data_IF_979180693096
#
_entry.id   IF_979180693096
#
_cell.length_a   1.000
_cell.length_b   1.000
_cell.length_c   1.000
_cell.angle_alpha   90.00
_cell.angle_beta   90.00
_cell.angle_gamma   90.00
#
_symmetry.space_group_name_H-M   'P 1'
#
loop_
_entity.id
_entity.type
_entity.pdbx_description
1 polymer ?
#
# COMPACT_ATOMS: atom_id res chain seq x y z
N UNK A 1 71.69 -1.97 -9.67
CA UNK A 1 70.87 -2.74 -8.44
C UNK A 1 69.79 -2.25 -8.83
N UNK A 2 69.16 -2.86 -9.37
CA UNK A 2 67.23 -2.53 -9.65
C UNK A 2 66.35 -2.88 -8.97
N UNK A 3 65.38 -2.24 -9.08
CA UNK A 3 64.55 -2.79 -7.67
C UNK A 3 63.28 -2.56 -8.67
N UNK A 4 62.66 -3.71 -8.23
CA UNK A 4 61.31 -4.71 -8.43
C UNK A 4 59.71 -3.67 -8.64
N UNK A 5 59.73 -3.57 -9.95
CA UNK A 5 58.14 -2.90 -9.87
C UNK A 5 57.01 -3.56 -9.19
N UNK A 6 56.75 -3.08 -8.66
CA UNK A 6 55.09 -3.25 -7.61
C UNK A 6 54.22 -2.89 -8.73
N UNK A 7 53.69 -4.34 -9.68
CA UNK A 7 52.25 -4.17 -10.06
C UNK A 7 51.21 -4.29 -9.34
N UNK A 8 50.74 -3.31 -9.60
CA UNK A 8 49.26 -2.35 -9.23
C UNK A 8 48.18 -3.36 -9.64
N UNK A 9 47.82 -3.97 -8.73
CA UNK A 9 46.38 -5.18 -8.64
C UNK A 9 45.01 -3.60 -9.12
N UNK A 10 44.70 -4.13 -10.33
CA UNK A 10 43.19 -3.44 -10.94
C UNK A 10 42.72 -3.21 -10.01
N UNK A 11 41.56 -2.61 -9.23
CA UNK A 11 40.27 -2.69 -8.98
C UNK A 11 39.68 -4.34 -9.18
N UNK A 12 39.08 -4.55 -8.24
CA UNK A 12 37.84 -5.75 -8.89
C UNK A 12 36.66 -5.26 -8.65
N UNK A 13 36.36 -5.66 -9.89
CA UNK A 13 34.75 -4.87 -10.02
C UNK A 13 33.93 -5.79 -9.61
N UNK A 14 33.60 -5.66 -8.07
CA UNK A 14 32.29 -6.11 -7.31
C UNK A 14 30.94 -6.23 -8.42
N UNK A 15 31.18 -7.57 -8.89
CA UNK A 15 29.92 -8.31 -9.49
C UNK A 15 28.85 -7.77 -8.88
N UNK A 16 28.40 -7.22 -9.80
CA UNK A 16 26.75 -6.70 -8.94
C UNK A 16 25.94 -7.79 -8.77
N UNK A 17 25.75 -8.01 -7.43
CA UNK A 17 25.19 -9.15 -6.54
C UNK A 17 23.66 -8.24 -6.47
N UNK A 18 23.19 -8.35 -7.47
CA UNK A 18 21.54 -7.89 -8.02
C UNK A 18 21.04 -9.17 -6.99
N UNK A 19 21.15 -8.81 -5.74
CA UNK A 19 19.60 -9.30 -5.05
C UNK A 19 18.17 -9.64 -5.53
N UNK A 20 18.35 -11.21 -5.93
CA UNK A 20 17.05 -10.94 -6.67
C UNK A 20 15.88 -10.84 -5.85
N UNK A 21 15.26 -9.97 -5.75
CA UNK A 21 13.76 -9.43 -4.78
C UNK A 21 13.31 -10.52 -5.33
N UNK A 22 12.61 -10.90 -4.20
CA UNK A 22 11.77 -12.29 -3.90
C UNK A 22 10.46 -12.31 -4.97
N UNK A 23 10.33 -13.28 -5.45
CA UNK A 23 9.04 -13.39 -6.70
C UNK A 23 7.50 -12.67 -6.18
N UNK A 24 7.41 -12.85 -4.96
CA UNK A 24 5.93 -12.59 -4.20
C UNK A 24 6.16 -11.34 -3.31
N UNK A 25 5.48 -10.57 -3.86
CA UNK A 25 4.92 -9.04 -3.12
C UNK A 25 4.39 -8.90 -1.74
N UNK A 26 4.18 -7.90 -1.34
CA UNK A 26 3.49 -7.74 0.06
C UNK A 26 1.86 -8.42 0.24
N UNK A 27 1.56 -8.38 -0.52
CA UNK A 27 -0.33 -8.88 -0.93
C UNK A 27 -0.27 -10.20 -0.60
N UNK A 28 0.81 -11.17 -1.63
CA UNK A 28 0.87 -12.51 -2.01
C UNK A 28 1.55 -13.45 -0.28
N UNK A 29 2.36 -12.32 -0.26
CA UNK A 29 3.08 -12.88 1.06
C UNK A 29 2.05 -12.65 2.33
N UNK A 30 1.50 -11.57 2.56
CA UNK A 30 0.19 -11.17 3.59
C UNK A 30 -0.89 -12.60 3.15
N UNK A 31 -1.52 -12.82 2.53
CA UNK A 31 -1.99 -14.26 1.81
C UNK A 31 -1.45 -15.25 2.55
N UNK A 32 -0.09 -15.82 2.32
CA UNK A 32 0.54 -16.87 2.72
C UNK A 32 1.02 -16.97 3.97
N UNK A 33 1.19 -15.81 4.85
CA UNK A 33 0.80 -15.95 6.13
C UNK A 33 -0.31 -15.91 6.54
N UNK A 34 -1.33 -15.57 5.95
CA UNK A 34 -2.60 -15.90 7.10
C UNK A 34 -3.60 -17.34 6.54
N UNK A 35 -2.90 -17.81 5.45
CA UNK A 35 -3.11 -19.35 5.20
C UNK A 35 -2.29 -20.32 5.91
N UNK A 36 -1.33 -19.72 6.13
CA UNK A 36 -0.71 -20.84 6.86
C UNK A 36 -0.73 -20.23 8.35
N UNK A 37 -1.17 -19.23 9.06
CA UNK A 37 -1.87 -18.93 10.20
C UNK A 37 -2.96 -19.94 10.72
N UNK A 38 -3.92 -19.48 9.40
CA UNK A 38 -4.98 -20.73 9.62
C UNK A 38 -4.69 -21.74 10.05
N UNK A 39 -3.83 -22.64 9.31
CA UNK A 39 -3.65 -24.36 9.04
C UNK A 39 -2.84 -24.25 10.43
N UNK A 40 -2.23 -23.51 11.55
CA UNK A 40 -1.60 -23.96 12.07
C UNK A 40 -2.72 -23.95 13.43
N UNK A 41 -3.46 -22.77 13.25
CA UNK A 41 -4.76 -22.78 14.38
C UNK A 41 -5.43 -24.13 14.22
N UNK A 42 -5.69 -24.68 13.15
CA UNK A 42 -6.49 -25.58 13.02
C UNK A 42 -5.70 -26.50 13.15
N UNK A 43 -4.66 -27.12 12.96
CA UNK A 43 -3.64 -28.51 13.84
C UNK A 43 -3.45 -28.56 14.92
N UNK A 44 -3.43 -27.42 15.52
CA UNK A 44 -3.16 -27.04 17.23
C UNK A 44 -1.72 -27.64 17.42
N UNK A 45 -0.95 -27.66 16.36
CA UNK A 45 0.71 -27.52 16.74
C UNK A 45 1.38 -26.39 16.70
N UNK A 46 2.43 -26.44 17.52
CA UNK A 46 2.80 -25.58 17.77
C UNK A 46 4.46 -25.35 16.62
N UNK A 47 5.11 -23.95 16.51
CA UNK A 47 5.89 -23.54 15.07
C UNK A 47 7.14 -24.78 15.49
N UNK A 48 7.31 -24.84 16.41
CA UNK A 48 8.44 -26.12 16.66
C UNK A 48 8.08 -27.34 15.90
N UNK A 49 7.00 -27.96 16.37
CA UNK A 49 6.61 -28.89 15.89
C UNK A 49 6.68 -28.82 14.23
N UNK A 50 5.74 -28.06 13.81
CA UNK A 50 5.85 -27.90 12.46
C UNK A 50 7.10 -27.42 11.66
N UNK A 51 8.28 -26.98 12.68
CA UNK A 51 9.44 -26.58 11.93
C UNK A 51 10.53 -27.80 12.09
N UNK A 52 10.18 -28.87 12.83
CA UNK A 52 10.68 -30.44 12.81
C UNK A 52 10.20 -31.31 12.10
N UNK A 53 8.76 -31.08 11.60
CA UNK A 53 8.17 -32.05 10.56
C UNK A 53 8.86 -31.71 9.18
N UNK A 54 8.78 -30.18 8.67
CA UNK A 54 8.77 -29.83 7.66
C UNK A 54 10.60 -30.04 7.39
N UNK A 55 11.09 -30.45 8.32
CA UNK A 55 12.64 -30.27 8.03
C UNK A 55 13.14 -28.84 8.08
N UNK A 56 12.58 -27.82 8.99
CA UNK A 56 13.35 -26.36 8.56
C UNK A 56 13.73 -25.46 9.70
N UNK A 57 14.57 -24.76 10.34
CA UNK A 57 14.57 -23.96 11.36
C UNK A 57 13.08 -23.30 11.71
N UNK A 58 12.97 -23.13 12.93
CA UNK A 58 11.58 -22.16 13.29
C UNK A 58 11.96 -20.79 13.06
N UNK A 59 12.60 -20.39 12.93
CA UNK A 59 13.29 -19.06 12.05
C UNK A 59 12.66 -19.33 10.11
N UNK A 60 12.88 -20.42 10.29
CA UNK A 60 12.19 -19.95 8.55
C UNK A 60 10.82 -20.27 8.44
N UNK A 61 10.05 -20.96 9.49
CA UNK A 61 8.42 -21.04 9.70
C UNK A 61 7.90 -19.66 9.96
N UNK A 62 8.87 -19.30 11.22
CA UNK A 62 8.12 -17.60 10.94
C UNK A 62 8.53 -16.67 10.15
N UNK A 63 9.45 -16.67 8.96
CA UNK A 63 9.24 -15.74 8.42
C UNK A 63 8.26 -16.53 6.72
N UNK A 64 7.66 -17.46 6.88
CA UNK A 64 6.58 -18.15 6.49
C UNK A 64 5.27 -17.25 6.59
N UNK A 65 5.41 -17.07 7.81
CA UNK A 65 4.10 -16.95 8.88
C UNK A 65 4.17 -15.27 9.22
N UNK A 66 5.05 -14.58 8.58
CA UNK A 66 5.43 -13.13 8.64
C UNK A 66 5.28 -12.93 7.14
N UNK A 67 4.54 -11.32 6.62
CA UNK A 67 4.78 -11.09 5.31
C UNK A 67 5.44 -9.93 5.33
N UNK A 68 5.91 -8.99 5.96
CA UNK A 68 6.98 -7.69 6.15
C UNK A 68 8.65 -8.49 5.60
N UNK A 69 8.68 -9.76 5.56
CA UNK A 69 10.24 -10.18 5.22
C UNK A 69 10.56 -10.22 3.72
N UNK A 70 11.15 -9.77 3.24
CA UNK A 70 11.56 -9.80 1.70
C UNK A 70 12.00 -10.88 1.46
N UNK A 71 13.12 -11.87 2.33
CA UNK A 71 13.34 -13.06 1.46
C UNK A 71 12.67 -13.76 0.61
N UNK A 72 13.35 -14.21 -0.04
CA UNK A 72 13.08 -15.37 -1.72
C UNK A 72 12.17 -16.56 -0.65
N UNK A 73 10.96 -16.59 -0.75
CA UNK A 73 9.94 -17.49 -0.40
C UNK A 73 10.53 -19.07 -1.26
N UNK A 74 10.67 -19.84 -0.83
CA UNK A 74 10.83 -21.10 -1.78
C UNK A 74 9.81 -22.45 -1.80
N UNK A 75 9.09 -22.50 -3.33
CA UNK A 75 8.38 -23.77 -3.33
C UNK A 75 8.45 -25.16 -2.53
N UNK A 76 9.57 -25.44 -2.33
CA UNK A 76 10.25 -26.98 -1.69
C UNK A 76 9.47 -26.64 -0.57
N UNK A 77 9.92 -25.63 0.61
CA UNK A 77 9.53 -25.20 2.03
C UNK A 77 8.57 -24.82 1.93
N UNK A 78 7.51 -23.97 1.45
CA UNK A 78 5.82 -23.78 1.49
C UNK A 78 5.42 -25.04 1.41
N UNK A 79 5.28 -25.87 0.39
CA UNK A 79 4.87 -27.25 0.56
C UNK A 79 5.25 -27.81 1.68
N UNK A 80 6.24 -28.14 2.24
CA UNK A 80 6.82 -29.08 3.51
C UNK A 80 6.45 -28.29 4.83
N UNK A 81 6.24 -27.00 4.47
CA UNK A 81 5.56 -26.42 5.88
C UNK A 81 3.95 -26.22 5.89
N UNK A 82 2.87 -26.09 4.66
CA UNK A 82 1.48 -26.24 5.00
C UNK A 82 1.70 -28.09 5.26
N UNK A 83 2.31 -28.82 4.90
CA UNK A 83 1.94 -30.20 4.86
C UNK A 83 2.13 -30.06 6.25
N UNK A 84 3.15 -29.74 6.98
CA UNK A 84 3.42 -30.49 8.02
C UNK A 84 2.56 -29.09 9.02
N UNK A 85 1.68 -28.71 8.58
CA UNK A 85 0.48 -27.48 9.50
C UNK A 85 -1.01 -28.20 8.84
N UNK A 86 -0.58 -29.54 8.14
CA UNK A 86 -1.90 -30.40 7.77
C UNK A 86 -2.85 -30.07 6.81
N UNK A 87 -2.73 -29.49 5.85
CA UNK A 87 -2.95 -28.41 4.41
C UNK A 87 -3.46 -29.95 3.74
N UNK A 88 -4.67 -29.91 3.40
CA UNK A 88 -5.55 -30.74 2.22
C UNK A 88 -4.24 -30.31 0.83
N UNK A 89 -4.36 -31.04 0.27
CA UNK A 89 -4.06 -30.98 -1.31
C UNK A 89 -4.31 -29.69 -2.13
N UNK A 90 -4.98 -29.53 -1.90
CA UNK A 90 -5.91 -27.72 -2.48
C UNK A 90 -5.22 -26.73 -1.74
N UNK A 91 -5.46 -26.67 -0.52
CA UNK A 91 -4.68 -25.43 -0.18
C UNK A 91 -3.39 -25.64 0.10
N UNK A 92 -2.81 -26.67 0.01
CA UNK A 92 -1.09 -26.90 -0.16
C UNK A 92 -1.15 -26.05 -1.43
N UNK A 93 -1.50 -26.59 -2.64
CA UNK A 93 -1.86 -25.89 -3.91
C UNK A 93 -1.62 -24.59 -4.18
N UNK A 94 -2.58 -23.89 -3.26
CA UNK A 94 -3.07 -22.78 -3.25
C UNK A 94 -2.04 -22.04 -3.02
N UNK A 95 -1.48 -22.25 -1.28
CA UNK A 95 -0.20 -21.63 -1.71
C UNK A 95 0.85 -21.83 -1.97
N UNK A 96 0.94 -22.73 -2.58
CA UNK A 96 2.04 -23.05 -3.53
C UNK A 96 1.75 -21.96 -4.59
N UNK A 97 1.03 -21.52 -5.58
CA UNK A 97 0.73 -20.86 -6.65
C UNK A 97 1.04 -19.42 -6.06
N UNK A 98 0.60 -19.13 -4.63
CA UNK A 98 0.73 -18.04 -4.23
C UNK A 98 2.33 -17.74 -4.17
N UNK A 99 3.13 -18.25 -4.10
CA UNK A 99 4.80 -18.19 -3.93
C UNK A 99 5.32 -18.33 -5.76
N UNK A 100 4.35 -19.03 -6.13
CA UNK A 100 5.05 -19.29 -7.82
C UNK A 100 4.98 -17.89 -8.80
N UNK A 101 3.35 -17.49 -8.56
CA UNK A 101 2.84 -16.39 -8.97
C UNK A 101 3.68 -14.74 -8.75
N UNK A 102 4.63 -14.21 -9.74
CA UNK A 102 5.24 -13.34 -9.72
C UNK A 102 4.14 -12.21 -9.60
N UNK A 103 4.89 -11.39 -8.91
CA UNK A 103 3.26 -10.07 -8.82
C UNK A 103 4.84 -8.87 -9.87
N UNK A 104 3.68 -8.79 -10.80
CA UNK A 104 4.66 -8.38 -12.17
C UNK A 104 3.98 -6.94 -11.95
N UNK A 105 4.80 -5.78 -11.39
CA UNK A 105 4.04 -4.36 -11.48
C UNK A 105 5.33 -3.52 -11.70
N UNK A 106 4.73 -2.18 -12.55
CA UNK A 106 6.20 -1.23 -12.90
C UNK A 106 6.83 -0.72 -11.08
N UNK A 107 6.18 -1.01 -10.20
CA UNK A 107 7.27 -0.77 -8.65
C UNK A 107 8.10 -1.44 -8.55
N UNK A 108 8.14 -2.20 -8.89
CA UNK A 108 8.96 -3.59 -7.78
C UNK A 108 10.16 -3.48 -7.93
N UNK A 109 10.79 -2.36 -9.51
CA UNK A 109 12.03 -2.15 -9.04
C UNK A 109 12.42 -0.75 -9.79
N UNK A 110 11.11 -0.11 -9.43
CA UNK A 110 11.15 1.95 -9.91
C UNK A 110 12.28 2.02 -8.67
N UNK A 111 13.09 3.43 -9.29
CA UNK A 111 13.85 3.84 -8.17
C UNK A 111 13.58 4.72 -7.45
N UNK A 112 12.35 5.39 -7.77
CA UNK A 112 11.42 6.30 -6.80
C UNK A 112 10.33 5.76 -6.78
N UNK A 113 10.05 4.54 -6.17
CA UNK A 113 8.92 4.70 -5.41
C UNK A 113 9.86 3.83 -4.40
N UNK A 114 9.60 4.78 -2.85
CA UNK A 114 10.47 4.64 -1.39
C UNK A 114 10.10 2.90 -1.24
N UNK A 115 10.98 2.36 -0.80
CA UNK A 115 10.61 0.75 0.18
C UNK A 115 9.94 0.91 1.18
N UNK A 116 9.39 1.96 1.86
CA UNK A 116 8.07 2.54 2.30
C UNK A 116 7.07 2.39 2.08
N UNK A 117 6.81 2.68 0.57
CA UNK A 117 5.34 2.58 -0.13
C UNK A 117 5.33 1.13 -0.71
N UNK A 118 6.10 0.29 -1.04
CA UNK A 118 5.99 -0.25 -1.63
C UNK A 118 5.08 -1.65 -0.95
N UNK A 119 5.02 -1.73 0.04
CA UNK A 119 3.68 -2.75 0.36
C UNK A 119 2.75 -1.90 0.24
N UNK A 120 2.44 -0.94 0.16
CA UNK A 120 0.95 0.21 -0.22
C UNK A 120 0.71 -0.53 -1.67
N UNK A 121 1.48 -0.18 -2.74
CA UNK A 121 1.71 -0.14 -3.79
C UNK A 121 1.30 -1.79 -4.38
N UNK A 122 1.47 -2.54 -3.82
CA UNK A 122 1.52 -4.47 -3.43
C UNK A 122 0.27 -4.30 -3.32
N UNK A 123 -0.29 -4.14 -2.24
CA UNK A 123 -1.43 -4.23 -1.79
C UNK A 123 -2.66 -3.63 -2.61
N UNK A 124 -2.81 -2.24 -2.90
CA UNK A 124 -3.25 -1.42 -4.24
C UNK A 124 -3.62 -2.53 -5.44
N UNK A 125 -2.44 -3.23 -5.79
CA UNK A 125 -2.41 -4.37 -7.25
C UNK A 125 -3.18 -5.29 -7.04
N UNK A 126 -3.31 -5.92 -5.36
CA UNK A 126 -4.25 -6.75 -5.36
C UNK A 126 -5.71 -6.39 -4.69
N UNK A 127 -5.84 -5.06 -4.19
CA UNK A 127 -7.36 -4.70 -3.67
C UNK A 127 -8.47 -4.61 -4.69
N UNK A 128 -9.70 -4.70 -3.76
CA UNK A 128 -10.81 -4.26 -5.06
C UNK A 128 -11.68 -2.85 -4.67
N UNK A 129 -10.89 -2.79 -3.40
CA UNK A 129 -11.54 -1.39 -2.84
C UNK A 129 -10.14 -0.32 -1.85
N UNK A 130 -10.26 0.73 -2.05
CA UNK A 130 -10.08 1.31 -0.58
C UNK A 130 -10.37 2.63 -0.56
N UNK A 131 -10.64 2.80 0.84
CA UNK A 131 -10.99 3.87 1.77
C UNK A 131 -10.14 4.54 2.16
N UNK A 132 -10.18 6.06 2.68
CA UNK A 132 -9.54 6.55 2.96
C UNK A 132 -9.90 7.89 3.35
N UNK A 133 -9.61 7.96 4.59
CA UNK A 133 -9.54 9.24 5.41
C UNK A 133 -8.60 10.22 5.70
N UNK A 134 -8.79 11.45 4.64
CA UNK A 134 -7.67 12.39 4.58
C UNK A 134 -8.71 13.66 4.91
N UNK A 135 -7.32 13.95 6.23
CA UNK A 135 -7.78 15.04 7.05
C UNK A 135 -6.70 16.80 6.74
N UNK A 136 -5.88 16.17 5.94
CA UNK A 136 -4.75 17.54 5.44
C UNK A 136 -4.38 17.68 4.02
N UNK A 137 -4.50 16.66 3.53
CA UNK A 137 -3.46 16.61 2.06
C UNK A 137 -4.63 15.56 0.80
N UNK A 138 -5.24 15.91 0.14
CA UNK A 138 -5.20 15.20 -1.23
C UNK A 138 -4.59 13.91 -1.19
N UNK A 139 -5.08 12.89 -1.12
CA UNK A 139 -4.61 11.51 -1.24
C UNK A 139 -4.11 11.45 -2.85
N UNK A 140 -2.83 10.14 -2.55
CA UNK A 140 -1.66 10.34 -3.92
C UNK A 140 -2.73 10.09 -5.15
N UNK A 141 -3.59 9.29 -4.72
CA UNK A 141 -4.32 8.57 -5.82
C UNK A 141 -5.38 9.50 -6.83
N UNK A 142 -5.48 10.82 -5.94
CA UNK A 142 -6.09 12.07 -6.67
C UNK A 142 -5.52 13.16 -6.72
N UNK A 143 -4.46 12.98 -6.60
CA UNK A 143 -3.53 14.36 -6.90
C UNK A 143 -3.25 14.75 -8.62
N UNK A 144 -3.30 15.87 -9.15
CA UNK A 144 -2.19 16.52 -10.06
C UNK A 144 -1.32 16.05 -10.35
N UNK A 145 -0.17 15.91 -11.51
CA UNK A 145 0.88 16.35 -11.03
C UNK A 145 1.68 17.60 -10.65
N UNK A 146 1.00 18.27 -11.35
CA UNK A 146 1.27 19.92 -9.90
C UNK A 146 1.39 20.10 -8.80
N UNK A 147 0.34 19.65 -8.08
CA UNK A 147 0.08 19.57 -6.96
C UNK A 147 1.01 18.33 -6.48
N UNK A 148 1.28 17.23 -6.50
CA UNK A 148 1.97 16.46 -6.25
C UNK A 148 3.67 16.89 -6.41
N UNK A 149 3.79 17.71 -7.44
CA UNK A 149 5.45 18.22 -7.79
C UNK A 149 5.41 19.48 -6.51
N UNK A 150 4.63 20.08 -6.22
CA UNK A 150 4.74 21.22 -5.00
C UNK A 150 4.70 20.36 -3.59
N UNK A 151 3.76 19.59 -3.39
CA UNK A 151 4.16 18.80 -2.09
C UNK A 151 5.56 18.44 -1.88
N UNK A 152 5.86 17.39 -2.98
CA UNK A 152 7.55 16.60 -3.00
C UNK A 152 8.31 17.91 -2.53
N UNK A 153 8.50 19.36 -3.40
CA UNK A 153 8.93 20.28 -2.94
C UNK A 153 9.24 20.75 -1.75
N UNK A 154 8.40 20.94 -1.47
CA UNK A 154 8.07 21.12 0.15
C UNK A 154 7.91 20.23 1.05
N UNK A 155 8.35 19.40 1.05
CA UNK A 155 8.36 18.16 2.03
C UNK A 155 9.87 17.40 1.77
N UNK A 156 10.56 17.16 0.73
CA UNK A 156 11.93 16.41 0.31
C UNK A 156 13.05 17.59 0.00
N UNK A 157 13.09 18.55 0.74
CA UNK A 157 13.93 19.86 0.70
C UNK A 157 15.51 19.75 0.26
N UNK A 158 15.70 18.02 0.61
CA UNK A 158 16.99 17.71 0.53
C UNK A 158 17.55 16.91 -0.50
N UNK A 159 15.91 16.88 -1.83
CA UNK A 159 16.56 16.07 -2.66
C UNK A 159 16.68 16.79 -4.28
N UNK A 160 16.98 16.35 -4.90
CA UNK A 160 17.14 17.61 -6.38
C UNK A 160 16.25 17.20 -6.87
N UNK A 161 16.52 17.83 -8.15
CA UNK A 161 14.77 18.31 -9.24
C UNK A 161 14.80 17.26 -9.54
N UNK A 162 15.81 16.38 -10.23
CA UNK A 162 15.62 15.00 -10.77
C UNK A 162 14.40 14.02 -10.48
N UNK A 163 15.21 13.78 -8.84
CA UNK A 163 14.42 12.66 -8.03
C UNK A 163 13.24 12.83 -7.59
N UNK A 164 12.85 14.64 -7.80
CA UNK A 164 11.65 14.87 -7.07
C UNK A 164 10.96 14.33 -8.50
N UNK A 165 11.01 14.96 -9.72
CA UNK A 165 10.46 14.45 -10.81
C UNK A 165 10.36 13.09 -10.80
N UNK A 166 10.94 12.39 -10.60
CA UNK A 166 10.93 10.62 -10.85
C UNK A 166 10.18 10.50 -9.67
N UNK A 167 9.73 11.14 -8.43
CA UNK A 167 8.99 10.39 -7.76
C UNK A 167 7.36 10.77 -7.96
N UNK A 168 7.06 12.58 -8.22
CA UNK A 168 5.96 12.52 -9.12
C UNK A 168 5.63 11.88 -10.24
N UNK A 169 6.24 11.21 -11.26
CA UNK A 169 6.36 10.33 -12.52
C UNK A 169 5.50 8.85 -11.43
N UNK A 170 6.34 8.45 -10.52
CA UNK A 170 5.92 7.24 -9.84
C UNK A 170 4.45 7.55 -9.45
N UNK A 171 4.33 8.44 -8.54
CA UNK A 171 2.77 8.83 -8.05
C UNK A 171 1.96 9.09 -9.28
N UNK A 172 2.02 9.30 -10.27
CA UNK A 172 1.24 9.48 -11.27
C UNK A 172 0.39 8.51 -12.11
N UNK A 173 1.90 7.29 -12.39
CA UNK A 173 2.15 6.11 -12.91
C UNK A 173 1.02 5.64 -12.35
N UNK A 174 1.15 5.89 -10.51
CA UNK A 174 0.30 4.52 -9.94
C UNK A 174 -0.98 4.89 -10.03
N UNK A 175 -1.32 6.11 -9.90
CA UNK A 175 -2.98 5.92 -10.67
C UNK A 175 -3.92 5.15 -11.54
N UNK A 176 -2.88 4.79 -12.48
CA UNK A 176 -3.57 3.96 -13.22
C UNK A 176 -4.02 2.76 -12.56
N UNK A 177 -3.99 2.27 -11.78
CA UNK A 177 -4.83 1.34 -10.77
C UNK A 177 -6.46 1.58 -11.11
N UNK A 178 -6.85 2.97 -11.01
CA UNK A 178 -7.81 2.92 -11.38
C UNK A 178 -8.47 3.26 -12.45
N UNK A 179 -7.31 2.81 -13.49
CA UNK A 179 -8.29 2.52 -14.91
C UNK A 179 -8.15 1.03 -15.31
N UNK A 180 -7.73 0.18 -14.54
CA UNK A 180 -7.42 -1.62 -14.58
C UNK A 180 -8.88 -2.17 -14.78
N UNK A 181 -8.94 -3.67 -15.00
CA UNK A 181 -10.12 -4.35 -15.08
C UNK A 181 -9.49 -5.51 -14.38
N UNK A 182 -10.39 -5.92 -13.44
CA UNK A 182 -11.99 -4.57 -12.25
C UNK A 182 -10.86 -3.62 -12.10
N UNK A 183 -11.56 -2.29 -12.00
CA UNK A 183 -11.32 -1.56 -11.38
C UNK A 183 -11.07 -1.48 -9.87
N UNK A 184 -10.50 -0.81 -9.28
CA UNK A 184 -10.41 -0.18 -8.34
C UNK A 184 -11.29 0.15 -7.62
N UNK A 185 -12.39 0.24 -6.49
CA UNK A 185 -13.43 1.12 -5.68
C UNK A 185 -12.72 1.93 -4.46
N UNK A 186 -12.40 3.47 -5.16
CA UNK A 186 -12.11 4.38 -4.09
C UNK A 186 -13.06 5.06 -3.27
N UNK A 187 -13.03 5.34 -2.22
CA UNK A 187 -13.89 5.50 -1.39
C UNK A 187 -13.45 6.94 -0.75
N UNK A 188 -13.14 8.02 -0.99
CA UNK A 188 -12.52 9.38 0.02
C UNK A 188 -13.13 10.36 0.78
N UNK A 189 -13.10 9.83 1.88
CA UNK A 189 -13.72 10.81 2.45
C UNK A 189 -12.77 12.42 2.89
N UNK A 190 -13.05 13.54 2.52
CA UNK A 190 -12.01 14.63 2.82
C UNK A 190 -12.35 15.50 3.85
N UNK A 191 -11.60 15.72 5.03
CA UNK A 191 -11.97 16.73 6.07
C UNK A 191 -11.83 18.06 4.71
N UNK A 192 -12.59 19.19 5.21
CA UNK A 192 -13.18 20.40 4.25
C UNK A 192 -11.50 21.20 4.66
N UNK A 193 -11.05 20.88 5.81
CA UNK A 193 -9.50 21.47 6.18
C UNK A 193 -8.57 21.06 4.92
N UNK A 194 -8.77 20.26 4.06
CA UNK A 194 -7.82 19.92 3.11
C UNK A 194 -8.46 20.82 1.79
N UNK A 195 -8.86 21.52 1.64
CA UNK A 195 -9.21 22.81 0.55
C UNK A 195 -8.31 23.98 1.29
N UNK A 196 -8.06 24.63 2.25
CA UNK A 196 -7.57 25.76 2.79
C UNK A 196 -6.06 25.26 2.87
N UNK A 197 -5.52 24.49 3.32
CA UNK A 197 -4.17 23.99 3.05
C UNK A 197 -3.30 24.05 1.76
N UNK A 198 -3.23 25.69 1.50
CA UNK A 198 -2.56 25.77 0.04
C UNK A 198 -1.40 24.92 0.33
N UNK A 199 -1.35 24.01 -1.22
CA UNK A 199 0.26 23.35 -1.85
C UNK A 199 0.48 24.24 -2.81
N UNK A 200 1.65 24.53 -3.37
CA UNK A 200 1.63 25.30 -4.14
C UNK A 200 0.98 26.58 -4.37
N UNK A 201 0.60 27.38 -5.69
CA UNK A 201 0.22 28.69 -5.94
C UNK A 201 -1.52 28.14 -6.10
N UNK A 202 -2.20 29.15 -6.24
CA UNK A 202 -3.52 29.44 -6.51
C UNK A 202 -4.09 28.32 -7.74
N UNK A 203 -3.13 28.76 -8.67
CA UNK A 203 -3.37 27.79 -9.66
C UNK A 203 -3.43 25.94 -9.65
N UNK A 204 -2.57 25.57 -8.61
CA UNK A 204 -1.87 24.53 -8.41
C UNK A 204 -3.68 24.34 -7.82
N UNK A 205 -3.89 24.48 -6.67
CA UNK A 205 -4.96 24.40 -6.19
C UNK A 205 -6.57 24.41 -6.56
N UNK A 206 -6.34 24.95 -7.72
CA UNK A 206 -7.63 25.59 -8.38
C UNK A 206 -7.53 23.91 -9.53
N UNK A 207 -6.70 23.88 -10.69
CA UNK A 207 -6.43 22.65 -10.79
C UNK A 207 -6.93 21.75 -9.83
N UNK A 208 -6.12 21.25 -9.43
CA UNK A 208 -6.60 20.24 -7.75
C UNK A 208 -8.14 19.96 -7.77
N UNK A 209 -8.94 20.82 -7.43
CA UNK A 209 -10.03 20.89 -7.06
C UNK A 209 -10.84 21.02 -8.20
N UNK A 210 -10.49 21.21 -9.46
CA UNK A 210 -11.02 20.46 -10.57
C UNK A 210 -10.98 19.62 -11.19
N UNK A 211 -9.56 19.25 -10.66
CA UNK A 211 -9.62 17.41 -11.06
C UNK A 211 -10.23 16.31 -10.18
N UNK A 212 -10.69 17.02 -8.76
CA UNK A 212 -11.25 16.55 -7.97
C UNK A 212 -12.42 15.92 -8.61
N UNK A 213 -13.42 17.06 -9.70
CA UNK A 213 -14.79 16.92 -9.72
C UNK A 213 -14.88 15.99 -11.10
N UNK A 214 -13.40 15.79 -11.74
CA UNK A 214 -13.51 14.78 -12.76
C UNK A 214 -13.83 13.73 -12.47
N UNK A 215 -12.66 13.07 -11.23
CA UNK A 215 -12.64 11.82 -10.48
C UNK A 215 -13.90 11.68 -10.09
N UNK A 216 -14.60 12.73 -9.33
CA UNK A 216 -15.88 12.34 -9.13
C UNK A 216 -17.37 12.09 -10.26
N UNK A 217 -16.66 12.14 -11.10
CA UNK A 217 -17.47 11.94 -12.12
C UNK A 217 -17.46 10.07 -12.66
N UNK A 218 -16.37 9.32 -12.50
CA UNK A 218 -16.11 7.82 -12.21
C UNK A 218 -16.56 7.05 -11.49
N UNK A 219 -17.47 5.87 -12.24
CA UNK A 219 -18.45 5.02 -11.65
C UNK A 219 -17.50 4.38 -10.69
N UNK A 220 -15.99 4.33 -10.03
CA UNK A 220 -15.24 3.55 -9.50
C UNK A 220 -14.69 4.61 -8.54
N UNK A 221 -14.99 5.73 -8.28
CA UNK A 221 -14.76 7.13 -7.47
C UNK A 221 -15.41 7.39 -6.66
N UNK A 222 -15.77 7.40 -5.08
CA UNK A 222 -16.60 8.52 -4.00
C UNK A 222 -15.58 9.49 -3.29
N UNK A 223 -16.35 10.67 -3.77
CA UNK A 223 -15.79 11.52 -2.96
C UNK A 223 -16.63 12.58 -1.89
N UNK A 224 -16.47 12.70 -0.97
CA UNK A 224 -17.16 13.40 0.34
C UNK A 224 -16.49 14.04 0.78
N UNK A 225 -16.69 15.19 1.28
CA UNK A 225 -16.53 15.91 2.15
C UNK A 225 -17.22 15.94 4.08
N UNK A 226 -16.26 16.17 4.97
CA UNK A 226 -16.39 16.12 5.83
C UNK A 226 -16.56 17.52 6.88
N UNK A 227 -18.07 18.56 6.73
CA UNK A 227 -17.73 19.60 6.25
C UNK A 227 -17.12 19.85 8.08
N UNK A 228 -16.33 20.93 8.06
CA UNK A 228 -16.07 21.47 9.45
C UNK A 228 -16.92 22.19 10.65
N UNK A 229 -18.03 22.02 9.94
CA UNK A 229 -19.36 22.29 10.60
C UNK A 229 -19.70 21.48 11.81
N UNK A 230 -18.85 19.34 11.42
CA UNK A 230 -19.54 18.70 11.99
C UNK A 230 -19.07 18.71 13.70
N UNK A 231 -17.69 19.59 13.46
CA UNK A 231 -16.59 19.42 15.10
C UNK A 231 -16.13 18.36 14.95
N UNK A 232 -16.33 17.42 16.47
CA UNK A 232 -15.36 16.47 16.44
C UNK A 232 -16.63 15.13 15.59
N UNK A 233 -15.55 14.29 15.81
CA UNK A 233 -16.06 13.15 14.76
C UNK A 233 -15.17 11.64 14.75
N UNK A 234 -15.55 10.68 14.53
CA UNK A 234 -14.99 9.50 15.03
C UNK A 234 -13.42 9.54 14.40
N UNK A 235 -12.20 9.79 13.98
CA UNK A 235 -11.21 10.02 13.05
C UNK A 235 -10.55 11.37 13.95
N UNK A 236 -11.78 12.08 14.31
CA UNK A 236 -10.78 13.32 15.26
C UNK A 236 -9.31 12.92 15.78
N UNK A 237 -9.06 12.36 16.54
CA UNK A 237 -7.81 11.91 17.08
C UNK A 237 -6.63 11.16 16.44
N UNK A 238 -6.96 10.70 14.87
CA UNK A 238 -6.47 9.81 14.21
C UNK A 238 -5.93 10.76 13.04
N UNK A 239 -4.83 10.59 12.52
CA UNK A 239 -4.32 11.67 11.32
C UNK A 239 -4.85 10.54 9.96
N UNK A 240 -4.45 10.52 8.99
CA UNK A 240 -4.97 10.18 7.82
C UNK A 240 -4.81 8.30 7.51
N UNK A 241 -5.63 7.85 7.18
CA UNK A 241 -5.37 6.42 6.95
C UNK A 241 -6.07 5.84 5.77
N UNK A 242 -5.75 5.03 5.17
CA UNK A 242 -5.93 4.10 4.34
C UNK A 242 -6.29 2.86 4.72
N UNK A 243 -7.84 2.55 4.09
CA UNK A 243 -8.30 0.95 4.72
C UNK A 243 -8.48 -0.05 3.11
N UNK A 244 -7.72 -0.70 2.88
CA UNK A 244 -7.98 -1.48 1.60
C UNK A 244 -8.10 -2.79 1.77
N UNK A 245 -8.30 -3.57 0.60
CA UNK A 245 -8.75 -4.77 0.53
C UNK A 245 -9.76 -5.61 -0.40
N UNK A 246 -9.36 -6.58 -0.55
CA UNK A 246 -10.41 -7.77 -0.94
C UNK A 246 -11.20 -8.35 0.03
N UNK A 247 -12.61 -8.67 -1.13
CA UNK A 247 -13.04 -9.89 -0.10
C UNK A 247 -14.07 -10.61 -0.89
N UNK A 248 -13.29 -11.86 -0.88
CA UNK A 248 -13.93 -12.97 -1.84
C UNK A 248 -14.55 -13.95 -1.50
N UNK A 249 -15.86 -14.09 -1.80
CA UNK A 249 -16.89 -14.90 -1.25
C UNK A 249 -16.71 -16.23 -1.03
N UNK A 250 -15.92 -16.51 -2.61
CA UNK A 250 -15.51 -17.83 -3.60
C UNK A 250 -14.63 -18.58 -2.51
N UNK A 251 -13.30 -17.90 -2.61
CA UNK A 251 -12.08 -18.16 -1.67
C UNK A 251 -11.90 -17.59 -0.48
N UNK A 252 -12.12 -17.28 0.52
CA UNK A 252 -12.13 -16.39 1.60
C UNK A 252 -10.28 -16.42 1.77
N UNK A 253 -9.50 -17.41 1.46
CA UNK A 253 -8.04 -17.61 1.39
C UNK A 253 -7.65 -16.23 0.71
N UNK A 254 -8.33 -16.14 -0.34
CA UNK A 254 -8.22 -14.63 -1.25
C UNK A 254 -8.43 -13.17 -0.99
N UNK A 255 -9.16 -13.25 0.39
CA UNK A 255 -9.67 -12.33 1.13
C UNK A 255 -8.56 -11.31 1.82
N UNK A 256 -8.35 -10.30 1.75
CA UNK A 256 -7.12 -9.23 2.32
C UNK A 256 -7.85 -7.82 2.82
N UNK A 257 -7.25 -7.36 3.98
CA UNK A 257 -7.73 -6.13 4.47
C UNK A 257 -6.56 -6.11 5.51
N UNK A 258 -6.10 -4.89 4.83
CA UNK A 258 -4.98 -3.95 5.86
C UNK A 258 -5.26 -2.43 5.47
N UNK A 259 -5.06 -1.60 6.79
CA UNK A 259 -4.81 -0.39 7.27
C UNK A 259 -3.49 0.02 7.15
N UNK A 260 -3.30 1.18 6.52
CA UNK A 260 -1.65 1.48 5.83
C UNK A 260 -2.47 3.25 6.72
N UNK A 261 -1.22 3.53 7.81
CA UNK A 261 -0.80 5.09 8.38
C UNK A 261 0.56 5.20 7.74
N UNK A 262 0.41 6.55 7.13
CA UNK A 262 1.57 7.07 6.93
C UNK A 262 2.45 7.54 8.22
N UNK A 263 3.73 7.43 8.11
CA UNK A 263 4.47 8.26 9.68
C UNK A 263 5.47 8.81 8.72
N UNK A 264 6.22 9.82 9.39
CA UNK A 264 7.10 11.14 8.99
C UNK A 264 7.98 9.43 7.47
N UNK A 265 8.86 8.51 8.67
CA UNK A 265 9.60 8.11 8.24
C UNK A 265 9.57 5.94 7.97
N UNK A 266 8.20 6.01 7.72
CA UNK A 266 7.73 4.09 8.38
C UNK A 266 6.31 4.37 7.92
N UNK A 267 5.96 3.36 6.92
CA UNK A 267 4.21 2.97 6.71
C UNK A 267 4.16 1.76 8.01
N UNK A 268 3.15 2.47 8.56
CA UNK A 268 2.88 1.44 9.94
C UNK A 268 1.37 0.55 8.83
N UNK A 269 1.60 -0.80 9.02
CA UNK A 269 0.74 -1.36 7.98
C UNK A 269 0.01 -2.48 9.69
N UNK A 270 -1.24 -2.23 9.57
CA UNK A 270 -2.09 -3.19 10.72
C UNK A 270 -3.26 -3.67 10.05
N UNK A 271 -3.02 -5.34 10.22
CA UNK A 271 -3.52 -6.47 9.68
C UNK A 271 -4.06 -7.34 10.15
N UNK A 272 -4.21 -6.87 11.77
CA UNK A 272 -5.35 -7.91 12.61
C UNK A 272 -6.67 -7.47 12.55
N UNK A 273 -7.54 -9.02 12.26
CA UNK A 273 -8.60 -8.58 12.36
C UNK A 273 -9.84 -7.41 13.33
N UNK A 274 -9.18 -7.07 14.22
CA UNK A 274 -9.50 -6.22 15.16
C UNK A 274 -9.87 -5.09 14.86
N UNK A 275 -8.07 -4.58 14.23
CA UNK A 275 -7.84 -2.91 14.20
C UNK A 275 -7.99 -3.16 12.47
N UNK A 276 -8.71 -3.68 11.78
CA UNK A 276 -9.06 -3.75 10.43
C UNK A 276 -10.59 -3.16 10.78
N UNK A 277 -11.19 -3.90 11.65
CA UNK A 277 -12.97 -4.14 12.05
C UNK A 277 -12.74 -2.48 12.40
N UNK A 278 -12.13 -2.01 13.71
CA UNK A 278 -12.28 -1.05 14.66
C UNK A 278 -12.06 0.40 13.08
N UNK A 279 -11.34 0.51 12.36
CA UNK A 279 -10.95 1.17 11.25
C UNK A 279 -12.11 1.13 9.92
N UNK A 280 -12.78 0.10 10.05
CA UNK A 280 -13.74 -0.03 8.69
C UNK A 280 -15.28 0.77 9.82
N UNK A 281 -15.43 0.67 10.98
CA UNK A 281 -16.28 1.41 12.03
C UNK A 281 -16.49 2.05 11.83
N UNK A 282 -14.74 3.11 12.35
CA UNK A 282 -14.15 4.46 11.86
C UNK A 282 -14.79 5.04 10.68
N UNK A 283 -14.45 4.44 9.64
CA UNK A 283 -14.57 4.64 8.41
C UNK A 283 -16.30 5.07 7.97
N UNK A 284 -16.81 4.30 8.42
CA UNK A 284 -18.45 3.87 7.95
C UNK A 284 -19.16 5.63 8.74
N UNK A 285 -18.38 5.80 10.04
CA UNK A 285 -18.95 6.72 10.89
C UNK A 285 -18.71 8.15 9.84
N UNK A 286 -17.42 7.91 9.51
CA UNK A 286 -16.80 9.10 8.80
C UNK A 286 -18.00 9.62 7.44
N UNK A 287 -18.58 8.84 6.77
CA UNK A 287 -19.10 8.15 5.71
C UNK A 287 -20.45 8.50 5.90
N UNK A 288 -21.26 8.75 7.17
CA UNK A 288 -22.87 8.62 7.89
C UNK A 288 -22.55 10.43 7.85
N UNK A 289 -21.63 10.72 8.75
CA UNK A 289 -21.26 12.64 8.72
C UNK A 289 -20.65 13.43 7.40
N UNK A 290 -20.29 12.54 6.82
CA UNK A 290 -19.52 13.35 5.52
C UNK A 290 -21.08 13.88 4.83
N UNK A 291 -20.83 15.14 4.05
CA UNK A 291 -21.80 15.29 3.05
C UNK A 291 -21.86 14.72 2.33
N UNK A 292 -23.39 14.67 1.34
CA UNK A 292 -23.31 13.82 0.45
C UNK A 292 -22.42 14.08 -0.86
N UNK A 293 -22.72 13.19 -2.25
CA UNK A 293 -21.88 13.72 -3.51
C UNK A 293 -22.62 14.73 -4.20
N UNK A 294 -24.11 15.62 -3.90
CA UNK A 294 -24.05 16.63 -4.36
C UNK A 294 -23.60 17.96 -3.48
N UNK A 295 -23.83 17.87 -2.15
CA UNK A 295 -23.27 19.17 -0.99
C UNK A 295 -21.95 18.62 -0.81
N UNK A 296 -21.15 17.59 -1.10
CA UNK A 296 -19.77 17.88 -1.72
C UNK A 296 -19.55 18.64 -2.65
N UNK A 297 -19.66 18.39 -3.69
CA UNK A 297 -19.02 19.02 -4.83
C UNK A 297 -19.90 20.35 -4.92
N UNK A 298 -20.84 21.03 -4.06
CA UNK A 298 -21.01 22.28 -3.93
C UNK A 298 -19.87 23.17 -2.25
N UNK A 299 -19.22 22.26 -1.93
CA UNK A 299 -18.30 22.58 -1.04
C UNK A 299 -16.67 22.83 -1.99
N UNK A 300 -16.26 21.84 -2.69
CA UNK A 300 -15.33 21.74 -3.64
C UNK A 300 -15.79 23.19 -4.40
N UNK A 301 -16.78 23.52 -4.77
CA UNK A 301 -16.63 24.37 -5.54
C UNK A 301 -16.98 26.29 -4.88
N UNK A 302 -17.48 26.13 -3.51
CA UNK A 302 -17.12 27.12 -3.03
C UNK A 302 -15.66 27.11 -2.54
N UNK A 303 -14.85 26.48 -2.10
CA UNK A 303 -13.15 26.00 -1.71
C UNK A 303 -12.46 26.44 -3.53
N UNK A 304 -13.46 26.15 -4.29
CA UNK A 304 -12.48 26.62 -5.66
C UNK A 304 -12.44 28.16 -5.95
N UNK A 305 -13.44 28.76 -5.42
CA UNK A 305 -13.38 30.30 -5.90
C UNK A 305 -12.88 30.69 -5.00
N UNK A 306 -12.26 30.45 -4.34
CA UNK A 306 -11.29 31.19 -3.15
C UNK A 306 -9.89 31.28 -3.91
N UNK A 307 -9.61 30.28 -4.69
CA UNK A 307 -8.55 30.33 -5.78
C UNK A 307 -8.36 31.27 -6.81
N UNK A 308 -9.20 32.21 -6.83
CA UNK A 308 -9.57 32.48 -8.43
C UNK A 308 -8.41 33.80 -8.30
#
# INVERSE_FOLDING_TARGET
MTAPLIERAGPRTRGDDVTERGTTGAAGRMLIARGLQALLTRSGRKQTEVAKLAGVSVGTVNRYLGWQDRAKLRVPTMRAIAEACGATPNERDALVRLVTDQESGWWMDHPAVPEILDPLVSFEAYATYENVWANSLVPGLLQTQRYALALHQARDMRLDAATIASRVDARIQRQSILDRSPALHLWVVLDQAVFHRSVGDADVMAEQIDHLYEMAERPNVDIQVLPASIGAHAAGSGGHFVLLGRDDESDPMASMAVVYLELHRKGLYLDSPGDVADYKIMFDYLRRDAADSARSLTLMAEARQEYR
#
